data_IF_661066644976
#
_entry.id   IF_661066644976
#
_cell.length_a   1.000
_cell.length_b   1.000
_cell.length_c   1.000
_cell.angle_alpha   90.00
_cell.angle_beta   90.00
_cell.angle_gamma   90.00
#
_symmetry.space_group_name_H-M   'P 1'
#
loop_
_entity.id
_entity.type
_entity.pdbx_description
1 polymer ?
#
# COMPACT_ATOMS: atom_id res chain seq x y z
N UNK A 1 58.46 44.97 -24.28
CA UNK A 1 57.63 44.04 -24.63
C UNK A 1 57.02 43.59 -23.54
N UNK A 2 55.69 43.98 -23.81
CA UNK A 2 54.70 43.82 -22.56
C UNK A 2 54.25 42.41 -22.51
N UNK A 3 53.99 41.89 -21.75
CA UNK A 3 53.44 39.99 -21.51
C UNK A 3 51.78 40.80 -21.23
N UNK A 4 51.12 39.85 -22.46
CA UNK A 4 50.15 39.77 -22.40
C UNK A 4 49.32 38.26 -22.30
N UNK A 5 49.63 37.70 -21.49
CA UNK A 5 48.80 36.64 -21.60
C UNK A 5 48.53 35.60 -20.12
N UNK A 6 47.52 36.40 -19.44
CA UNK A 6 46.85 35.58 -17.98
C UNK A 6 45.68 36.19 -17.69
N UNK A 7 44.90 36.09 -18.45
CA UNK A 7 43.31 36.60 -18.02
C UNK A 7 41.99 35.44 -18.68
N UNK A 8 42.69 34.85 -19.29
CA UNK A 8 41.41 34.13 -20.05
C UNK A 8 41.26 32.50 -19.06
N UNK A 9 42.33 32.44 -18.33
CA UNK A 9 41.89 30.85 -17.70
C UNK A 9 40.86 30.80 -16.46
N UNK A 10 41.07 31.84 -15.91
CA UNK A 10 39.48 32.01 -14.47
C UNK A 10 38.58 31.53 -15.01
N UNK A 11 37.83 32.36 -16.04
CA UNK A 11 36.63 32.62 -16.59
C UNK A 11 35.57 31.25 -16.74
N UNK A 12 36.63 30.20 -17.20
CA UNK A 12 35.32 29.09 -17.83
C UNK A 12 35.57 28.11 -16.25
N UNK A 13 35.65 27.81 -15.61
CA UNK A 13 36.10 26.88 -14.40
C UNK A 13 34.98 27.99 -13.22
N UNK A 14 34.68 28.76 -13.67
CA UNK A 14 33.58 29.18 -12.33
C UNK A 14 32.18 28.84 -13.24
N UNK A 15 32.21 28.20 -14.18
CA UNK A 15 30.70 28.52 -14.75
C UNK A 15 30.17 26.67 -14.86
N UNK A 16 31.09 25.84 -14.82
CA UNK A 16 30.65 24.69 -14.38
C UNK A 16 30.39 23.87 -13.08
N UNK A 17 30.71 24.91 -12.32
CA UNK A 17 30.42 25.06 -10.66
C UNK A 17 28.99 25.05 -10.61
N UNK A 18 28.43 25.92 -11.21
CA UNK A 18 27.20 26.81 -11.19
C UNK A 18 26.07 25.70 -11.23
N UNK A 19 26.19 24.79 -12.77
CA UNK A 19 25.23 23.79 -13.05
C UNK A 19 24.89 22.64 -12.57
N UNK A 20 25.75 22.79 -11.40
CA UNK A 20 25.82 21.22 -10.23
C UNK A 20 24.45 21.25 -9.26
N UNK A 21 24.18 22.89 -8.81
CA UNK A 21 23.47 22.93 -8.35
C UNK A 21 21.88 23.10 -8.72
N UNK A 22 21.57 22.66 -9.75
CA UNK A 22 20.20 22.16 -10.42
C UNK A 22 19.89 21.58 -9.51
N UNK A 23 19.18 21.42 -8.06
CA UNK A 23 18.59 20.24 -7.25
C UNK A 23 17.26 19.65 -7.39
N UNK A 24 17.32 18.44 -8.02
CA UNK A 24 16.14 17.73 -8.40
C UNK A 24 15.27 18.22 -7.13
N UNK A 25 14.75 19.34 -7.49
CA UNK A 25 13.58 19.33 -6.74
C UNK A 25 12.18 18.49 -7.26
N UNK A 26 12.49 17.93 -6.24
CA UNK A 26 11.49 16.67 -5.92
C UNK A 26 9.99 17.85 -6.24
N UNK A 27 9.15 18.14 -7.06
CA UNK A 27 7.52 18.78 -7.01
C UNK A 27 7.04 17.79 -6.57
N UNK A 28 6.16 18.84 -5.46
CA UNK A 28 5.53 18.19 -5.00
C UNK A 28 3.79 17.57 -5.88
N UNK A 29 4.04 16.22 -5.85
CA UNK A 29 3.02 15.79 -6.57
C UNK A 29 1.72 14.98 -5.73
N UNK A 30 0.65 15.22 -6.02
CA UNK A 30 -0.58 15.21 -5.62
C UNK A 30 -1.49 13.98 -6.33
N UNK A 31 -1.20 13.14 -6.13
CA UNK A 31 -2.65 12.26 -7.11
C UNK A 31 -3.61 11.47 -6.04
N UNK A 32 -4.85 12.10 -7.25
CA UNK A 32 -6.22 10.55 -6.36
C UNK A 32 -6.57 9.35 -7.42
N UNK A 33 -5.81 8.02 -6.61
CA UNK A 33 -6.26 6.73 -7.43
C UNK A 33 -7.73 5.88 -6.93
N UNK A 34 -8.74 6.07 -7.80
CA UNK A 34 -9.94 5.26 -7.28
C UNK A 34 -9.67 4.09 -7.94
N UNK A 35 -10.17 3.14 -7.19
CA UNK A 35 -9.94 1.13 -7.03
C UNK A 35 -11.57 1.07 -7.20
N UNK A 36 -11.78 -0.44 -7.50
CA UNK A 36 -13.48 -0.99 -7.10
C UNK A 36 -12.22 -2.00 -6.15
N UNK A 37 -13.28 -2.49 -5.15
CA UNK A 37 -13.02 -3.91 -4.61
C UNK A 37 -13.71 -4.56 -4.70
N UNK A 38 -13.45 -5.71 -5.68
CA UNK A 38 -14.42 -6.85 -5.67
C UNK A 38 -14.35 -7.85 -4.58
N UNK A 39 -14.82 -9.20 -4.15
CA UNK A 39 -14.77 -10.25 -3.48
C UNK A 39 -15.45 -11.06 -4.20
N UNK A 40 -14.57 -12.69 -4.81
CA UNK A 40 -14.94 -13.63 -4.60
C UNK A 40 -14.85 -14.64 -3.51
N UNK A 41 -16.40 -14.98 -3.13
CA UNK A 41 -16.39 -16.38 -2.55
C UNK A 41 -16.53 -17.55 -3.06
N UNK A 42 -16.46 -18.34 -2.49
CA UNK A 42 -16.36 -19.87 -2.40
C UNK A 42 -17.20 -20.85 -1.60
N UNK A 43 -18.12 -20.38 -1.58
CA UNK A 43 -19.64 -21.17 -0.39
C UNK A 43 -19.38 -22.78 0.05
N UNK A 44 -18.61 -23.25 -0.95
CA UNK A 44 -18.41 -24.83 -0.35
C UNK A 44 -17.17 -24.98 0.23
N UNK A 45 -16.47 -24.47 -0.12
CA UNK A 45 -14.57 -24.17 0.94
C UNK A 45 -15.07 -23.71 2.02
N UNK A 46 -15.44 -22.46 1.73
CA UNK A 46 -15.93 -21.65 3.25
C UNK A 46 -16.96 -22.42 4.33
N UNK A 47 -17.88 -23.06 3.89
CA UNK A 47 -19.02 -24.04 4.46
C UNK A 47 -17.90 -25.33 5.00
N UNK A 48 -17.34 -26.29 4.45
CA UNK A 48 -16.51 -26.56 4.98
C UNK A 48 -15.37 -26.28 5.83
N UNK A 49 -14.55 -25.56 5.64
CA UNK A 49 -13.62 -24.30 6.73
C UNK A 49 -14.53 -24.23 8.05
N UNK A 50 -16.03 -24.00 7.95
CA UNK A 50 -16.71 -23.46 9.14
C UNK A 50 -17.10 -24.95 9.95
N UNK A 51 -17.58 -25.60 9.43
CA UNK A 51 -17.12 -27.25 10.18
C UNK A 51 -16.13 -28.07 10.40
N UNK A 52 -14.93 -27.76 9.82
CA UNK A 52 -14.03 -27.64 10.25
C UNK A 52 -13.01 -26.74 11.48
N UNK A 53 -13.29 -25.81 11.74
CA UNK A 53 -13.01 -24.81 12.70
C UNK A 53 -13.56 -25.18 14.00
N UNK A 54 -14.49 -25.19 13.47
CA UNK A 54 -15.43 -25.14 15.13
C UNK A 54 -16.24 -23.96 15.04
N UNK A 55 -15.70 -22.75 14.10
CA UNK A 55 -15.27 -21.41 14.46
C UNK A 55 -17.68 -20.74 14.47
N UNK A 56 -17.40 -20.16 14.79
CA UNK A 56 -18.72 -19.81 14.50
C UNK A 56 -19.27 -18.59 13.78
N UNK A 57 -20.05 -18.30 13.19
CA UNK A 57 -20.26 -17.85 11.75
C UNK A 57 -19.91 -16.13 12.11
N UNK A 58 -19.02 -15.58 11.02
CA UNK A 58 -18.90 -13.92 10.99
C UNK A 58 -19.90 -13.09 10.50
N UNK A 59 -20.40 -12.29 11.50
CA UNK A 59 -21.61 -11.22 11.31
C UNK A 59 -21.59 -10.98 9.52
N UNK A 60 -20.32 -11.17 9.15
CA UNK A 60 -20.56 -11.00 7.75
C UNK A 60 -20.53 -12.61 6.79
N UNK A 61 -20.76 -13.38 7.20
CA UNK A 61 -21.01 -14.48 6.92
C UNK A 61 -22.36 -14.51 5.83
N UNK A 62 -23.73 -13.83 6.60
CA UNK A 62 -24.56 -13.39 5.62
C UNK A 62 -24.11 -12.44 3.97
N UNK A 63 -23.09 -11.69 4.04
CA UNK A 63 -22.79 -10.77 3.30
C UNK A 63 -22.07 -11.71 2.23
N UNK A 64 -21.17 -12.39 2.96
CA UNK A 64 -20.38 -13.46 1.85
C UNK A 64 -21.75 -14.47 0.99
N UNK A 65 -22.35 -15.28 1.87
CA UNK A 65 -23.53 -15.91 0.92
C UNK A 65 -23.92 -14.98 -0.12
N UNK A 66 -24.39 -13.92 0.17
CA UNK A 66 -24.60 -13.06 -1.35
C UNK A 66 -24.16 -12.66 -2.40
N UNK A 67 -22.42 -13.06 -2.01
CA UNK A 67 -21.51 -13.06 -3.14
C UNK A 67 -21.44 -14.47 -3.83
N UNK A 68 -22.46 -14.12 -5.16
CA UNK A 68 -21.91 -14.99 -6.52
C UNK A 68 -20.74 -14.87 -7.36
N UNK A 69 -20.09 -15.99 -7.46
CA UNK A 69 -18.91 -15.76 -8.22
C UNK A 69 -18.10 -14.51 -7.48
N UNK A 70 -17.57 -13.04 -8.63
CA UNK A 70 -16.90 -12.08 -8.58
C UNK A 70 -18.34 -10.75 -7.89
N UNK A 71 -18.09 -10.10 -6.88
CA UNK A 71 -18.81 -9.21 -7.04
C UNK A 71 -18.19 -7.52 -6.20
N UNK A 72 -18.57 -6.88 -6.56
CA UNK A 72 -17.40 -5.42 -6.31
C UNK A 72 -18.72 -5.32 -5.48
N UNK A 73 -18.03 -4.61 -4.50
CA UNK A 73 -18.41 -4.16 -2.95
C UNK A 73 -18.68 -3.23 -2.30
N UNK A 74 -17.01 -2.90 -2.63
CA UNK A 74 -17.32 -1.40 -2.13
C UNK A 74 -16.00 -0.52 -3.16
N UNK A 75 -15.59 0.87 -3.11
CA UNK A 75 -14.59 1.79 -3.81
C UNK A 75 -14.05 2.15 -2.78
N UNK A 76 -12.84 2.37 -3.19
CA UNK A 76 -11.34 3.15 -2.14
C UNK A 76 -10.95 4.09 -3.20
N UNK A 77 -10.57 5.43 -2.20
CA UNK A 77 -10.31 6.49 -2.49
C UNK A 77 -9.02 6.75 -1.91
N UNK A 78 -8.12 6.67 -2.54
CA UNK A 78 -6.62 7.20 -2.09
C UNK A 78 -6.62 8.59 -2.84
N UNK A 79 -6.01 9.52 -1.65
CA UNK A 79 -4.95 11.03 -1.83
C UNK A 79 -3.79 10.90 -1.63
N UNK A 80 -2.80 10.70 -2.37
CA UNK A 80 -1.54 10.79 -2.05
C UNK A 80 -0.79 11.82 -2.36
N UNK A 81 -0.26 12.32 -1.63
CA UNK A 81 0.70 13.44 -1.56
C UNK A 81 2.38 13.35 -0.94
N UNK A 82 2.73 13.60 -1.79
CA UNK A 82 4.28 13.13 -1.68
C UNK A 82 4.97 14.74 -2.12
N UNK A 83 5.70 15.06 -1.29
CA UNK A 83 6.32 16.41 -0.94
C UNK A 83 7.74 16.46 -0.28
N UNK A 84 8.83 16.52 -1.65
CA UNK A 84 10.50 16.41 -1.17
C UNK A 84 11.12 15.18 -0.29
N UNK A 85 10.68 14.75 1.15
CA UNK A 85 10.99 14.25 2.16
C UNK A 85 9.79 13.52 2.70
N UNK A 86 8.42 14.11 2.58
CA UNK A 86 7.00 13.41 2.90
C UNK A 86 6.24 12.94 2.45
N UNK A 87 5.37 12.00 2.56
CA UNK A 87 3.85 11.81 2.06
C UNK A 87 2.98 11.49 3.60
N UNK A 88 2.16 11.88 2.96
CA UNK A 88 0.45 11.87 3.24
C UNK A 88 -0.39 11.09 2.26
N UNK A 89 -0.90 9.86 3.19
CA UNK A 89 -1.95 9.10 1.85
C UNK A 89 -3.31 8.87 2.86
N UNK A 90 -4.15 9.83 2.55
CA UNK A 90 -5.40 9.46 2.84
C UNK A 90 -6.42 8.47 1.83
N UNK A 91 -6.72 7.67 2.66
CA UNK A 91 -7.79 6.32 2.52
C UNK A 91 -8.82 5.83 2.51
N UNK A 92 -9.80 6.37 1.97
CA UNK A 92 -11.15 6.64 2.09
C UNK A 92 -12.06 4.97 1.77
N UNK A 93 -12.30 3.60 1.69
CA UNK A 93 -13.07 2.61 1.66
C UNK A 93 -14.81 3.08 1.69
N UNK A 94 -15.60 2.71 0.98
CA UNK A 94 -17.12 2.84 0.71
C UNK A 94 -17.79 1.70 0.32
N UNK A 95 -18.37 1.73 0.91
CA UNK A 95 -19.32 0.29 0.46
C UNK A 95 -20.37 0.39 -0.67
N UNK A 96 -20.72 -0.73 -1.52
CA UNK A 96 -21.78 -0.37 -2.76
C UNK A 96 -22.65 -0.50 -2.02
N UNK A 97 -24.09 0.20 -3.15
CA UNK A 97 -25.08 0.05 -1.98
C UNK A 97 -25.50 -0.69 -1.80
N UNK A 98 -25.83 -1.77 -1.90
CA UNK A 98 -26.47 -3.26 -1.59
C UNK A 98 -25.59 -3.27 -0.15
N UNK A 99 -24.37 -3.84 -0.20
CA UNK A 99 -24.02 -3.77 1.48
C UNK A 99 -23.97 -2.58 2.22
N UNK A 100 -24.14 -1.23 2.30
CA UNK A 100 -24.18 0.16 2.71
C UNK A 100 -25.64 -0.75 3.32
N UNK A 101 -26.63 -1.03 2.73
CA UNK A 101 -27.92 -1.20 3.09
C UNK A 101 -28.05 -2.32 4.43
N UNK A 102 -26.80 -3.09 4.30
CA UNK A 102 -26.83 -4.43 5.03
C UNK A 102 -25.93 -3.63 6.65
N UNK A 103 -24.57 -3.72 6.29
CA UNK A 103 -23.80 -3.00 7.09
C UNK A 103 -23.77 -1.52 7.45
N UNK A 104 -24.87 -0.82 7.84
CA UNK A 104 -25.38 0.17 7.95
C UNK A 104 -24.15 1.56 7.85
N UNK A 105 -23.74 1.39 6.44
CA UNK A 105 -22.75 2.66 6.18
C UNK A 105 -21.35 2.81 6.02
N UNK A 106 -20.72 1.54 6.40
CA UNK A 106 -19.49 1.76 7.36
C UNK A 106 -18.44 1.95 6.49
N UNK A 107 -17.90 3.25 7.08
CA UNK A 107 -16.30 3.54 5.89
C UNK A 107 -15.11 2.84 6.63
N UNK A 108 -14.20 2.39 5.52
CA UNK A 108 -13.07 2.02 6.00
C UNK A 108 -12.45 3.74 5.75
N UNK A 109 -11.72 3.83 7.22
CA UNK A 109 -10.97 5.02 6.84
C UNK A 109 -9.79 4.58 7.19
N UNK A 110 -8.50 5.11 6.48
CA UNK A 110 -6.96 5.01 6.87
C UNK A 110 -6.30 6.18 6.36
N UNK A 111 -5.21 6.87 7.62
CA UNK A 111 -4.50 7.83 7.17
C UNK A 111 -2.58 7.07 7.23
N UNK A 112 -2.11 7.25 6.63
CA UNK A 112 -0.50 6.78 6.30
C UNK A 112 0.17 8.41 6.32
N UNK A 113 1.37 8.79 7.05
CA UNK A 113 2.02 9.42 7.37
C UNK A 113 3.47 9.31 7.64
N UNK A 114 3.90 9.65 6.74
CA UNK A 114 6.17 9.04 6.49
C UNK A 114 6.76 9.94 5.90
N UNK A 115 7.49 9.50 6.18
CA UNK A 115 9.28 10.29 4.99
C UNK A 115 9.46 8.95 3.60
N UNK A 116 10.02 10.06 3.02
CA UNK A 116 10.20 9.39 1.35
C UNK A 116 12.15 9.12 1.92
N UNK A 117 12.62 8.50 1.65
CA UNK A 117 13.77 7.77 1.46
C UNK A 117 14.69 7.60 0.42
N UNK A 118 16.13 7.37 0.56
CA UNK A 118 17.02 6.59 -0.84
C UNK A 118 15.78 4.63 -0.94
N UNK A 119 15.47 4.30 -0.07
CA UNK A 119 14.65 3.07 0.75
C UNK A 119 13.15 3.09 -0.01
N UNK A 120 12.47 4.38 -0.18
CA UNK A 120 11.47 4.67 -0.51
C UNK A 120 10.58 5.07 1.09
N UNK A 121 9.52 4.61 0.77
CA UNK A 121 8.86 5.06 2.44
C UNK A 121 8.36 4.42 3.15
N UNK A 122 8.50 5.25 4.39
CA UNK A 122 8.52 4.86 5.77
C UNK A 122 7.53 5.48 6.26
N UNK A 123 6.81 4.78 6.72
CA UNK A 123 5.88 4.59 7.98
C UNK A 123 6.20 5.70 8.72
N UNK A 124 5.55 6.49 9.58
CA UNK A 124 5.86 7.18 10.76
C UNK A 124 4.57 6.48 11.59
N UNK A 125 2.93 7.23 11.34
CA UNK A 125 2.22 7.01 11.93
C UNK A 125 1.44 6.48 10.77
N UNK A 126 0.34 5.08 11.27
CA UNK A 126 -0.64 4.80 10.24
C UNK A 126 -1.93 4.63 11.73
N UNK A 127 -3.19 4.93 10.77
CA UNK A 127 -4.16 5.08 11.46
C UNK A 127 -5.20 4.08 10.72
N UNK A 128 -6.51 3.76 11.23
CA UNK A 128 -7.29 2.97 10.56
C UNK A 128 -8.21 3.02 11.58
N UNK A 129 -9.99 3.23 10.94
CA UNK A 129 -11.22 3.04 11.33
C UNK A 129 -11.98 2.33 10.48
N UNK A 130 -12.89 1.46 11.31
CA UNK A 130 -13.61 0.57 10.00
C UNK A 130 -15.33 0.74 10.44
N UNK A 131 -16.18 1.76 10.06
CA UNK A 131 -17.30 2.27 10.81
C UNK A 131 -17.07 2.38 12.52
N UNK A 132 -18.19 2.17 12.88
CA UNK A 132 -17.96 2.43 14.19
C UNK A 132 -16.80 1.56 15.05
N UNK A 133 -15.76 1.00 14.27
CA UNK A 133 -14.43 0.21 15.51
C UNK A 133 -14.12 1.36 16.23
N UNK A 134 -13.49 1.00 17.07
CA UNK A 134 -12.27 1.92 17.65
C UNK A 134 -11.11 2.07 16.64
N UNK A 135 -10.64 3.31 16.74
CA UNK A 135 -9.01 3.98 15.70
C UNK A 135 -8.21 3.36 16.20
N UNK A 136 -7.64 2.62 15.64
CA UNK A 136 -5.94 1.65 15.53
C UNK A 136 -5.05 2.47 15.25
N UNK A 137 -4.28 2.70 16.13
CA UNK A 137 -3.05 3.72 15.34
C UNK A 137 -1.78 3.28 15.77
N UNK A 138 -0.81 3.13 14.55
CA UNK A 138 0.67 2.40 14.81
C UNK A 138 1.34 3.57 14.52
N UNK A 139 2.44 4.06 15.67
CA UNK A 139 3.51 4.95 15.63
C UNK A 139 4.81 4.13 15.74
N UNK A 140 5.44 4.87 14.99
CA UNK A 140 6.78 4.30 14.03
C UNK A 140 8.03 5.10 15.18
N UNK A 141 8.56 4.08 15.77
CA UNK A 141 9.95 5.15 16.78
C UNK A 141 10.80 4.23 15.86
N UNK A 142 11.75 4.90 15.11
CA UNK A 142 12.50 4.36 14.36
C UNK A 142 13.89 4.55 15.14
N UNK A 143 14.46 5.33 15.88
CA UNK A 143 15.77 4.79 16.58
C UNK A 143 15.36 3.98 17.22
N UNK A 144 14.30 3.34 18.17
CA UNK A 144 14.45 2.09 19.19
C UNK A 144 14.04 0.55 17.97
N UNK A 145 14.01 1.18 16.84
CA UNK A 145 13.12 0.05 16.01
C UNK A 145 12.05 -0.79 16.46
N UNK A 146 11.26 -0.01 17.41
CA UNK A 146 9.66 -0.54 17.58
C UNK A 146 8.76 -0.14 16.76
N UNK A 147 7.38 -0.60 16.86
CA UNK A 147 6.43 0.10 16.67
C UNK A 147 5.29 -0.19 17.72
N UNK A 148 4.84 1.23 18.70
CA UNK A 148 4.07 1.29 19.10
C UNK A 148 2.57 1.17 18.93
N UNK A 149 1.52 0.33 19.46
CA UNK A 149 0.22 0.18 18.99
C UNK A 149 -0.60 0.70 19.79
N UNK A 150 -2.02 2.06 19.46
CA UNK A 150 -2.92 2.18 20.35
C UNK A 150 -4.53 1.91 19.75
N UNK A 151 -5.07 2.26 20.78
CA UNK A 151 -6.96 2.13 20.56
C UNK A 151 -7.22 3.75 21.40
N UNK A 152 -8.13 3.96 20.24
CA UNK A 152 -9.14 5.16 20.97
C UNK A 152 -9.36 4.85 22.31
N UNK A 153 -9.42 4.21 22.72
CA UNK A 153 -9.77 4.14 24.10
C UNK A 153 -8.59 4.20 24.99
N UNK A 154 -7.26 3.64 24.88
CA UNK A 154 -6.03 3.72 25.58
C UNK A 154 -5.18 4.71 24.97
N UNK A 155 -5.06 6.18 25.22
CA UNK A 155 -4.33 7.04 24.86
C UNK A 155 -2.64 6.81 25.11
N UNK A 156 -2.49 6.38 26.39
CA UNK A 156 -1.24 5.79 27.15
C UNK A 156 -1.61 4.84 28.10
N UNK A 157 -0.52 4.12 28.11
CA UNK A 157 0.74 3.52 27.64
C UNK A 157 0.14 2.83 26.10
N UNK A 158 0.84 2.29 25.43
CA UNK A 158 0.70 1.49 24.69
C UNK A 158 0.15 0.46 24.49
N UNK A 159 -1.15 -0.61 24.11
CA UNK A 159 -1.59 -1.62 24.21
C UNK A 159 -0.25 -2.70 23.68
N UNK A 160 0.17 -2.41 22.95
CA UNK A 160 1.47 -3.67 22.18
C UNK A 160 2.19 -2.68 21.69
N UNK A 161 3.52 -3.53 21.67
CA UNK A 161 4.89 -2.93 21.41
C UNK A 161 5.53 -4.15 20.20
N UNK A 162 5.76 -4.10 18.96
CA UNK A 162 6.30 -5.20 18.24
C UNK A 162 7.96 -4.57 17.58
N UNK A 163 9.01 -5.04 17.61
CA UNK A 163 10.11 -4.86 17.18
C UNK A 163 10.05 -4.78 15.51
N UNK A 164 11.06 -4.20 15.09
CA UNK A 164 10.82 -4.52 13.12
C UNK A 164 12.34 -4.18 12.70
N UNK A 165 12.16 -4.89 11.58
CA UNK A 165 13.49 -4.95 11.03
C UNK A 165 13.56 -3.88 9.24
N UNK A 166 14.31 -3.58 8.88
CA UNK A 166 14.64 -2.80 7.75
C UNK A 166 13.44 -1.32 7.79
N UNK A 167 12.97 -1.38 6.47
CA UNK A 167 11.71 -0.18 6.27
C UNK A 167 10.67 -0.65 6.70
N UNK A 168 9.82 0.22 7.82
CA UNK A 168 8.71 0.01 8.14
C UNK A 168 7.64 0.80 6.98
N UNK A 169 6.15 -0.15 6.58
CA UNK A 169 5.38 0.08 5.79
C UNK A 169 4.06 0.11 6.57
N UNK A 170 3.00 0.33 5.99
CA UNK A 170 2.06 0.12 6.08
C UNK A 170 0.80 -0.43 5.35
N UNK A 171 -0.20 -1.06 5.96
CA UNK A 171 -1.30 -1.24 4.70
C UNK A 171 -1.80 -0.72 3.62
N UNK A 172 -1.36 0.95 3.46
CA UNK A 172 -1.81 2.11 2.43
C UNK A 172 -0.39 2.16 1.98
N UNK A 173 1.04 2.56 2.48
CA UNK A 173 2.11 3.42 1.76
C UNK A 173 2.62 1.69 0.80
N UNK A 174 2.52 0.39 1.76
CA UNK A 174 3.22 -0.43 0.49
C UNK A 174 2.72 -0.46 -0.70
N UNK A 175 1.22 -0.26 -1.51
CA UNK A 175 1.24 -0.01 -2.48
C UNK A 175 1.42 0.84 -3.34
N UNK A 176 2.25 2.01 -2.74
CA UNK A 176 2.54 3.53 -3.74
C UNK A 176 4.30 3.57 -3.06
N UNK A 177 5.11 2.14 -2.08
CA UNK A 177 6.41 2.06 -2.38
C UNK A 177 7.39 2.68 -3.68
N UNK A 178 6.38 1.92 -4.94
CA UNK A 178 7.23 2.12 -6.31
C UNK A 178 7.32 3.85 -6.93
N UNK A 179 6.42 4.15 -6.00
CA UNK A 179 6.28 5.63 -7.16
C UNK A 179 7.65 6.48 -7.36
N UNK A 180 7.84 6.63 -8.53
CA UNK A 180 9.02 7.27 -8.56
C UNK A 180 10.48 6.92 -8.25
N UNK A 181 10.13 5.58 -8.74
CA UNK A 181 11.39 4.30 -8.40
C UNK A 181 11.23 3.25 -9.20
N UNK A 182 12.61 3.23 -9.67
CA UNK A 182 12.46 1.24 -10.26
C UNK A 182 12.11 0.28 -9.58
N UNK A 183 11.02 -0.31 -10.15
CA UNK A 183 10.82 -1.98 -9.29
C UNK A 183 12.04 -2.63 -9.49
N UNK A 184 11.86 -3.23 -8.20
CA UNK A 184 13.10 -4.17 -7.83
C UNK A 184 12.85 -5.10 -8.46
N UNK A 185 14.37 -6.03 -8.79
CA UNK A 185 14.45 -7.50 -9.96
C UNK A 185 14.74 -8.62 -8.57
N UNK A 186 15.18 -8.18 -7.69
CA UNK A 186 15.16 -9.56 -6.85
C UNK A 186 13.76 -9.28 -5.63
N UNK A 187 14.32 -10.10 -5.33
CA UNK A 187 13.06 -10.09 -3.58
C UNK A 187 13.71 -9.57 -2.51
N UNK A 188 12.00 -8.63 -1.97
CA UNK A 188 12.24 -7.44 -1.35
C UNK A 188 11.36 -7.65 0.02
N UNK A 189 12.52 -7.68 0.63
CA UNK A 189 11.64 -8.17 2.28
C UNK A 189 11.27 -6.31 2.96
N UNK A 190 9.71 -6.50 2.80
CA UNK A 190 9.19 -5.24 3.50
C UNK A 190 8.43 -5.62 5.10
N UNK A 191 8.50 -5.01 6.30
CA UNK A 191 7.64 -5.02 7.11
C UNK A 191 6.43 -4.09 7.12
N UNK A 192 5.29 -5.07 7.02
CA UNK A 192 3.89 -4.12 6.85
C UNK A 192 3.41 -4.14 7.96
N UNK A 193 2.85 -3.15 8.65
CA UNK A 193 1.35 -2.91 9.95
C UNK A 193 -0.04 -2.88 9.02
N UNK A 194 -0.70 -3.41 9.92
CA UNK A 194 -2.43 -3.05 9.77
C UNK A 194 -2.64 -2.48 10.68
N UNK A 195 -2.21 -1.63 11.77
CA UNK A 195 -2.21 -1.34 12.68
C UNK A 195 -2.49 -1.79 14.35
N UNK A 196 -2.29 -2.94 13.79
CA UNK A 196 -2.17 -4.59 15.10
C UNK A 196 -1.34 -4.67 15.25
N UNK A 197 -0.47 -5.45 14.13
CA UNK A 197 0.80 -6.09 14.69
C UNK A 197 1.93 -5.83 13.09
N UNK A 198 2.93 -6.18 13.44
CA UNK A 198 3.97 -6.14 11.86
C UNK A 198 3.92 -7.78 11.56
N UNK A 199 3.93 -7.87 10.29
CA UNK A 199 3.85 -8.47 9.55
C UNK A 199 5.71 -8.79 8.75
N UNK A 200 6.18 -9.27 7.82
CA UNK A 200 7.15 -9.36 7.24
C UNK A 200 6.54 -9.89 6.32
N UNK A 201 6.74 -9.26 4.79
CA UNK A 201 6.29 -10.14 3.16
C UNK A 201 7.37 -9.93 2.72
N UNK A 202 7.95 -11.15 2.10
CA UNK A 202 8.78 -11.27 1.02
C UNK A 202 8.10 -11.43 -0.22
N UNK A 203 8.13 -10.50 -1.06
CA UNK A 203 7.59 -9.96 -2.51
C UNK A 203 8.68 -10.34 -3.43
N UNK A 204 8.40 -11.40 -4.48
CA UNK A 204 9.44 -11.82 -5.37
C UNK A 204 8.45 -11.45 -6.58
N UNK A 205 9.45 -11.17 -7.75
CA UNK A 205 8.54 -10.43 -8.98
C UNK A 205 8.29 -11.84 -9.72
N UNK A 206 7.49 -11.17 -10.19
CA UNK A 206 6.69 -12.16 -11.06
C UNK A 206 7.02 -12.39 -13.04
N UNK A 207 5.82 -12.58 -13.53
CA UNK A 207 6.23 -12.06 -14.66
C UNK A 207 5.44 -10.73 -15.23
N UNK A 208 5.54 -10.31 -16.38
CA UNK A 208 5.17 -9.00 -16.84
C UNK A 208 3.46 -9.36 -17.15
N UNK A 209 2.74 -8.63 -17.30
CA UNK A 209 1.40 -8.64 -17.52
C UNK A 209 0.72 -7.67 -18.81
N UNK A 210 0.07 -7.73 -19.71
CA UNK A 210 -0.20 -6.76 -20.13
C UNK A 210 -2.00 -6.23 -19.18
N UNK A 211 -2.35 -5.35 -18.80
CA UNK A 211 -3.07 -4.96 -17.68
C UNK A 211 -4.42 -4.24 -18.32
N UNK A 212 -5.51 -4.98 -18.48
CA UNK A 212 -6.43 -4.26 -19.33
C UNK A 212 -6.94 -3.12 -18.42
N UNK A 213 -7.24 -2.20 -19.23
CA UNK A 213 -8.63 -0.80 -19.11
C UNK A 213 -9.35 -0.60 -19.97
N UNK A 214 -10.27 0.43 -19.65
CA UNK A 214 -11.17 0.46 -20.91
C UNK A 214 -10.16 1.24 -22.20
N UNK A 215 -9.11 2.28 -22.03
CA UNK A 215 -8.70 2.67 -22.76
C UNK A 215 -7.79 1.87 -23.37
N UNK A 216 -7.44 0.73 -23.17
CA UNK A 216 -6.46 0.04 -23.79
C UNK A 216 -5.93 -1.02 -22.53
N UNK A 217 -4.06 -1.64 -23.05
CA UNK A 217 -3.64 -2.18 -22.32
C UNK A 217 -2.46 -1.62 -21.73
N UNK A 218 -2.01 -1.52 -20.34
CA UNK A 218 -1.08 -1.54 -19.69
C UNK A 218 -0.01 -2.29 -18.94
N UNK A 219 0.94 -2.12 -19.71
CA UNK A 219 2.35 -3.11 -19.37
C UNK A 219 2.37 -2.87 -17.51
N UNK A 220 1.92 -3.82 -16.89
CA UNK A 220 2.35 -4.34 -15.54
C UNK A 220 3.49 -5.39 -15.30
N UNK A 221 4.36 -5.26 -14.09
CA UNK A 221 4.88 -6.58 -13.42
C UNK A 221 4.35 -6.89 -12.07
N UNK A 222 4.17 -8.06 -11.80
CA UNK A 222 3.25 -9.10 -10.46
C UNK A 222 4.38 -9.02 -9.68
N UNK A 223 4.15 -8.38 -8.52
CA UNK A 223 5.35 -9.25 -7.32
C UNK A 223 4.50 -10.10 -6.51
N UNK A 224 4.22 -11.30 -6.27
CA UNK A 224 3.67 -11.81 -5.01
C UNK A 224 4.72 -12.25 -3.68
N UNK A 225 3.78 -12.49 -2.65
CA UNK A 225 4.15 -12.91 -1.32
C UNK A 225 4.56 -14.08 -1.28
N UNK A 226 5.78 -14.69 -0.85
CA UNK A 226 5.69 -16.53 -0.88
C UNK A 226 5.11 -16.64 0.56
N UNK A 227 4.57 -18.03 0.74
CA UNK A 227 3.88 -18.40 1.62
C UNK A 227 4.72 -19.76 1.97
N UNK A 228 4.32 -19.46 3.22
CA UNK A 228 4.75 -21.12 4.31
C UNK A 228 3.93 -21.59 4.96
N UNK A 229 3.76 -22.86 5.64
CA UNK A 229 2.96 -23.62 6.16
C UNK A 229 2.19 -22.92 7.08
N UNK A 230 2.87 -22.41 7.66
CA UNK A 230 2.60 -21.67 9.12
C UNK A 230 1.07 -19.88 8.22
N UNK A 231 1.78 -19.71 6.97
CA UNK A 231 1.07 -18.37 6.46
C UNK A 231 0.55 -18.70 5.04
N UNK A 232 -0.33 -18.80 5.05
CA UNK A 232 -1.12 -19.51 3.79
C UNK A 232 -1.78 -18.51 2.86
N UNK A 233 -1.53 -17.13 3.63
CA UNK A 233 -2.73 -16.10 3.10
C UNK A 233 -1.78 -15.65 1.99
N UNK A 234 -2.18 -15.84 0.79
CA UNK A 234 -1.89 -15.11 -0.49
C UNK A 234 -1.72 -13.42 -0.83
N UNK A 235 -0.73 -12.99 -1.36
CA UNK A 235 -0.97 -11.64 -1.37
C UNK A 235 -0.10 -11.46 -2.57
N UNK A 236 -0.85 -10.32 -3.56
CA UNK A 236 -0.20 -10.25 -4.94
C UNK A 236 -0.46 -8.51 -5.37
N UNK A 237 0.64 -8.17 -6.29
CA UNK A 237 -0.14 -6.75 -6.55
C UNK A 237 0.63 -6.49 -7.88
N UNK A 238 0.21 -5.91 -8.72
CA UNK A 238 0.75 -5.64 -10.23
C UNK A 238 0.97 -4.09 -10.24
N UNK A 239 2.36 -3.63 -10.56
CA UNK A 239 2.68 -2.84 -10.70
C UNK A 239 2.51 -2.00 -12.02
N UNK A 240 2.14 -1.02 -12.47
CA UNK A 240 2.63 -0.21 -14.00
C UNK A 240 4.14 -0.55 -14.36
N UNK A 241 4.60 -0.49 -15.30
CA UNK A 241 5.70 -0.32 -15.38
C UNK A 241 6.34 0.94 -16.08
N UNK A 242 5.75 1.65 -16.19
CA UNK A 242 6.01 3.38 -16.69
C UNK A 242 5.87 3.94 -15.25
N UNK A 243 5.07 4.00 -14.92
CA UNK A 243 4.52 4.95 -13.55
C UNK A 243 4.87 4.06 -12.14
N UNK A 244 5.16 2.94 -11.94
CA UNK A 244 5.01 2.40 -10.95
C UNK A 244 3.86 2.15 -10.30
N UNK A 245 2.76 2.51 -10.43
CA UNK A 245 1.82 2.33 -9.45
C UNK A 245 0.87 0.94 -9.65
N UNK A 246 0.12 0.83 -8.28
CA UNK A 246 -0.72 -0.32 -8.00
C UNK A 246 -1.80 -0.18 -9.12
N UNK A 247 -1.43 -1.20 -10.04
CA UNK A 247 -3.01 -1.16 -11.40
C UNK A 247 -3.65 -2.43 -10.20
N UNK A 248 -3.35 -3.42 -9.18
CA UNK A 248 -4.46 -4.53 -8.69
C UNK A 248 -3.88 -4.69 -7.83
N UNK A 249 -4.26 -5.18 -6.57
CA UNK A 249 -3.61 -6.16 -5.63
C UNK A 249 -4.84 -7.08 -5.22
N UNK A 250 -4.55 -8.22 -4.89
CA UNK A 250 -5.29 -9.59 -5.16
C UNK A 250 -4.79 -9.76 -3.29
N UNK A 251 -5.71 -10.23 -2.18
CA UNK A 251 -5.34 -10.79 -1.32
C UNK A 251 -6.09 -12.35 -1.40
N UNK A 252 -5.66 -13.51 -1.17
CA UNK A 252 -6.10 -14.27 -0.52
C UNK A 252 -6.03 -14.98 0.75
N UNK A 253 -7.49 -14.22 1.56
CA UNK A 253 -7.24 -14.60 2.78
C UNK A 253 -7.15 -16.25 3.09
N UNK A 254 -6.29 -17.01 3.80
CA UNK A 254 -5.90 -18.61 4.01
C UNK A 254 -7.10 -19.25 2.86
N UNK A 255 -6.27 -20.18 2.20
CA UNK A 255 -7.11 -20.82 1.22
C UNK A 255 -8.60 -21.64 1.07
N UNK A 256 -8.53 -21.86 2.77
CA UNK A 256 -9.29 -22.80 3.17
C UNK A 256 -10.76 -21.81 3.57
N UNK A 257 -10.66 -20.40 3.93
CA UNK A 257 -11.34 -19.33 3.67
C UNK A 257 -12.26 -19.14 2.48
N UNK A 258 -12.28 -20.08 1.05
CA UNK A 258 -12.64 -19.91 -0.02
C UNK A 258 -12.96 -18.55 -0.35
N UNK A 259 -12.03 -17.11 0.31
CA UNK A 259 -12.56 -15.71 0.30
C UNK A 259 -11.44 -15.10 0.01
N UNK A 260 -11.50 -14.25 -1.75
CA UNK A 260 -10.41 -13.45 -2.35
C UNK A 260 -10.75 -11.93 -2.22
N UNK A 261 -10.18 -11.34 -2.11
CA UNK A 261 -10.27 -9.81 -2.04
C UNK A 261 -9.38 -9.34 -3.33
N UNK A 262 -10.26 -8.57 -4.38
CA UNK A 262 -9.26 -7.98 -5.62
C UNK A 262 -9.55 -6.51 -5.34
N UNK A 263 -8.77 -5.44 -5.22
CA UNK A 263 -8.84 -4.39 -5.68
C UNK A 263 -7.95 -3.79 -6.59
N UNK A 264 -8.74 -3.37 -7.77
CA UNK A 264 -8.45 -2.77 -9.33
C UNK A 264 -8.19 -1.33 -9.41
N UNK A 265 -7.22 -0.47 -9.76
CA UNK A 265 -7.27 0.66 -10.15
C UNK A 265 -8.19 0.99 -11.26
N UNK A 266 -9.10 2.07 -11.40
CA UNK A 266 -9.94 2.44 -12.70
C UNK A 266 -9.46 3.12 -13.38
N UNK A 267 -8.25 4.05 -13.07
CA UNK A 267 -7.93 4.67 -13.87
C UNK A 267 -6.33 5.20 -13.52
N UNK A 268 -5.05 5.55 -14.66
CA UNK A 268 -3.97 5.87 -14.06
C UNK A 268 -3.85 7.40 -13.62
N UNK A 269 -4.46 8.07 -12.78
CA UNK A 269 -4.33 9.63 -12.70
C UNK A 269 -2.97 10.52 -12.96
N UNK A 270 -3.21 11.53 -13.16
CA UNK A 270 -1.82 12.19 -14.13
C UNK A 270 -0.72 12.32 -12.65
N UNK A 271 0.47 11.59 -12.88
CA UNK A 271 1.33 11.98 -11.61
C UNK A 271 2.30 12.98 -12.26
#
# INVERSE_FOLDING_TARGET
MTNTHSLVSGLRLSLLVLLSILGFGVCAQTAQFEYDLKITADPAKRAAYLKQSGEAPSPYEQVLNLVKGSMQVATIVDKVDIRKEQYHINSIGTLGSVLATVLADQKLLRDSVGSVGPGGFLTNTYQEKRGNTELLIAKVDAPKKVINFYKSSSRNPPTDISPFYGQMLDMVSVGYQFIGRSLPTKPVVMPVTDGRSVKNYTLVRGEPWDFPFDSGKVKAVRYYKTTSKDDQATFEVWFSEKEHVPLRSVIGLNAQYGVTIQVDLKKIPPL
#
